data_IF_733911452308
#
_entry.id   IF_733911452308
#
_cell.length_a   1.000
_cell.length_b   1.000
_cell.length_c   1.000
_cell.angle_alpha   90.00
_cell.angle_beta   90.00
_cell.angle_gamma   90.00
#
_symmetry.space_group_name_H-M   'P 1'
#
loop_
_entity.id
_entity.type
_entity.pdbx_description
1 polymer ?
#
# COMPACT_ATOMS: atom_id res chain seq x y z
N UNK A 1 -2.55 48.34 -33.87
CA UNK A 1 -3.86 47.16 -33.34
C UNK A 1 -3.11 45.74 -33.85
N UNK A 2 -3.01 45.47 -34.38
CA UNK A 2 -2.52 44.14 -35.31
C UNK A 2 -1.25 43.52 -34.35
N UNK A 3 -0.40 44.38 -33.48
CA UNK A 3 0.96 43.81 -33.08
C UNK A 3 -0.15 43.03 -31.98
N UNK A 4 -1.02 43.83 -31.02
CA UNK A 4 -1.06 43.08 -29.60
C UNK A 4 -2.05 42.13 -29.93
N UNK A 5 -2.92 41.55 -30.94
CA UNK A 5 -3.52 40.38 -30.96
C UNK A 5 -2.58 38.80 -31.33
N UNK A 6 -1.43 39.26 -31.71
CA UNK A 6 -0.53 38.16 -32.23
C UNK A 6 0.30 37.97 -30.83
N UNK A 7 0.17 38.85 -29.80
CA UNK A 7 0.97 38.24 -28.24
C UNK A 7 -0.32 37.52 -28.09
N UNK A 8 -0.89 37.92 -27.39
CA UNK A 8 -2.05 37.52 -26.35
C UNK A 8 -2.73 36.22 -27.53
N UNK A 9 -2.24 35.61 -28.69
CA UNK A 9 -2.77 34.31 -29.46
C UNK A 9 -1.86 33.38 -28.70
N UNK A 10 -0.30 33.50 -29.15
CA UNK A 10 1.00 33.16 -28.34
C UNK A 10 0.68 32.16 -27.12
N UNK A 11 -0.08 33.29 -26.31
CA UNK A 11 0.10 32.79 -24.92
C UNK A 11 -0.59 31.86 -24.45
N UNK A 12 -1.80 32.37 -25.40
CA UNK A 12 -3.25 31.00 -25.25
C UNK A 12 -2.44 29.50 -25.41
N UNK A 13 -1.86 29.47 -26.57
CA UNK A 13 -1.13 28.59 -27.05
C UNK A 13 -0.80 27.89 -26.63
N UNK A 14 0.32 28.41 -25.92
CA UNK A 14 1.32 27.86 -24.82
C UNK A 14 1.11 27.09 -23.46
N UNK A 15 -0.24 27.85 -23.62
CA UNK A 15 -0.64 27.64 -21.93
C UNK A 15 -1.97 26.33 -22.30
N UNK A 16 -2.44 26.68 -23.55
CA UNK A 16 -2.91 25.01 -23.80
C UNK A 16 -2.37 23.75 -24.02
N UNK A 17 -1.04 24.02 -24.92
CA UNK A 17 -0.01 23.03 -24.84
C UNK A 17 0.58 22.63 -23.53
N UNK A 18 0.93 23.19 -22.34
CA UNK A 18 1.35 22.85 -21.34
C UNK A 18 0.16 22.54 -20.39
N UNK A 19 -1.06 22.67 -20.59
CA UNK A 19 -2.10 22.17 -19.50
C UNK A 19 -2.15 20.29 -20.43
N UNK A 20 -2.45 20.25 -21.60
CA UNK A 20 -2.64 19.00 -22.19
C UNK A 20 -1.35 18.11 -21.90
N UNK A 21 -0.09 18.67 -21.92
CA UNK A 21 1.38 17.98 -21.42
C UNK A 21 1.03 17.16 -20.13
N UNK A 22 0.48 18.59 -18.85
CA UNK A 22 -0.01 17.75 -17.48
C UNK A 22 -1.10 17.13 -17.51
N UNK A 23 -2.12 16.86 -18.03
CA UNK A 23 -3.15 15.70 -18.40
C UNK A 23 -2.76 14.57 -19.12
N UNK A 24 -1.92 15.17 -20.32
CA UNK A 24 -1.35 13.75 -20.52
C UNK A 24 -0.51 12.90 -20.09
N UNK A 25 0.35 13.60 -19.14
CA UNK A 25 1.84 13.04 -17.85
C UNK A 25 0.73 12.67 -16.77
N UNK A 26 -0.29 12.74 -16.51
CA UNK A 26 -1.31 12.54 -15.74
C UNK A 26 -1.91 11.01 -15.83
N UNK A 27 -2.40 11.36 -16.80
CA UNK A 27 -2.68 9.78 -17.86
C UNK A 27 -2.13 8.60 -17.83
N UNK A 28 -0.76 9.12 -18.15
CA UNK A 28 0.45 7.70 -18.13
C UNK A 28 0.51 7.65 -16.51
N UNK A 29 0.26 7.87 -15.38
CA UNK A 29 0.80 8.01 -14.07
C UNK A 29 -0.24 6.53 -13.97
N UNK A 30 -1.49 5.77 -14.48
CA UNK A 30 -2.04 4.81 -14.11
C UNK A 30 -1.48 3.65 -15.35
N UNK A 31 -1.14 4.08 -16.25
CA UNK A 31 -1.12 3.21 -17.81
C UNK A 31 0.17 2.39 -17.02
N UNK A 32 -0.28 0.61 -17.50
CA UNK A 32 0.79 -0.05 -16.82
C UNK A 32 1.66 -0.43 -18.16
N UNK A 33 2.97 -0.27 -18.22
CA UNK A 33 3.71 -0.58 -19.04
C UNK A 33 3.92 -2.49 -19.15
N UNK A 34 4.29 -3.27 -19.68
CA UNK A 34 5.18 -4.46 -19.71
C UNK A 34 5.71 -5.13 -18.59
N UNK A 35 6.39 -4.21 -18.10
CA UNK A 35 7.73 -3.92 -17.18
C UNK A 35 6.86 -3.30 -15.79
N UNK A 36 6.01 -2.81 -15.93
CA UNK A 36 4.82 -2.82 -14.52
C UNK A 36 4.38 -4.00 -14.92
N UNK A 37 3.78 -4.89 -15.00
CA UNK A 37 3.09 -5.96 -15.26
C UNK A 37 3.91 -6.94 -14.32
N UNK A 38 5.36 -7.10 -14.89
CA UNK A 38 6.55 -7.95 -14.27
C UNK A 38 6.65 -7.68 -12.87
N UNK A 39 6.66 -6.66 -12.77
CA UNK A 39 7.11 -6.24 -10.90
C UNK A 39 5.98 -6.22 -9.97
N UNK A 40 4.79 -6.38 -10.61
CA UNK A 40 3.79 -6.63 -9.82
C UNK A 40 3.24 -7.97 -9.62
N UNK A 41 3.55 -9.07 -10.59
CA UNK A 41 3.98 -9.78 -10.47
C UNK A 41 4.74 -10.84 -9.68
N UNK A 42 6.21 -10.22 -9.48
CA UNK A 42 6.88 -10.50 -8.66
C UNK A 42 6.79 -9.97 -7.17
N UNK A 43 5.98 -8.64 -7.09
CA UNK A 43 5.68 -7.82 -5.86
C UNK A 43 4.26 -9.24 -5.07
N UNK A 44 3.95 -9.60 -6.03
CA UNK A 44 2.72 -10.35 -5.60
C UNK A 44 3.50 -11.94 -5.02
N UNK A 45 4.26 -12.82 -5.73
CA UNK A 45 4.92 -13.76 -5.30
C UNK A 45 6.04 -13.53 -4.13
N UNK A 46 6.43 -11.96 -3.59
CA UNK A 46 7.00 -11.96 -2.34
C UNK A 46 6.22 -11.74 -1.47
N UNK A 47 5.52 -11.07 -1.57
CA UNK A 47 4.23 -10.79 -0.64
C UNK A 47 3.77 -12.67 -0.52
N UNK A 48 3.25 -13.24 -1.05
CA UNK A 48 2.76 -15.00 -0.84
C UNK A 48 3.84 -15.62 0.07
N UNK A 49 5.55 -15.30 -0.54
CA UNK A 49 5.98 -16.48 -0.45
C UNK A 49 6.49 -16.02 1.37
N UNK A 50 6.42 -14.42 1.13
CA UNK A 50 6.66 -13.99 2.59
C UNK A 50 5.82 -14.36 4.07
N UNK A 51 4.58 -14.28 3.64
CA UNK A 51 3.25 -14.62 4.32
C UNK A 51 3.29 -16.25 4.96
N UNK A 52 3.72 -16.87 3.81
CA UNK A 52 4.04 -18.79 3.67
C UNK A 52 5.05 -18.76 5.28
N UNK A 53 6.49 -18.17 4.66
CA UNK A 53 7.19 -18.48 5.09
C UNK A 53 7.23 -18.28 6.75
N UNK A 54 6.20 -17.22 7.43
CA UNK A 54 6.32 -16.77 8.57
C UNK A 54 4.68 -17.35 9.68
N UNK A 55 3.99 -18.37 8.60
CA UNK A 55 2.43 -18.85 8.13
C UNK A 55 2.52 -19.24 9.73
N UNK A 56 3.79 -19.81 10.38
CA UNK A 56 3.78 -20.98 11.89
C UNK A 56 3.89 -19.90 12.79
N UNK A 57 4.09 -18.57 12.97
CA UNK A 57 3.72 -17.68 13.58
C UNK A 57 2.72 -16.60 13.76
N UNK A 58 2.11 -16.70 14.78
CA UNK A 58 0.44 -15.89 14.44
C UNK A 58 1.33 -14.59 14.18
N UNK A 59 0.36 -13.82 13.51
CA UNK A 59 0.58 -12.54 13.41
C UNK A 59 2.13 -11.89 13.10
N UNK A 60 3.05 -12.48 12.94
CA UNK A 60 3.96 -12.35 12.67
C UNK A 60 4.60 -12.37 11.02
N UNK A 61 4.62 -10.94 10.45
CA UNK A 61 4.26 -11.23 8.96
C UNK A 61 5.31 -9.67 8.23
N UNK A 62 5.49 -10.35 6.94
CA UNK A 62 6.02 -9.42 6.12
C UNK A 62 5.57 -8.49 5.33
N UNK A 63 3.87 -8.78 5.53
CA UNK A 63 3.27 -8.02 4.18
C UNK A 63 3.43 -6.58 4.05
N UNK A 64 2.75 -6.25 5.68
CA UNK A 64 2.86 -4.41 6.08
C UNK A 64 4.24 -4.18 5.55
N UNK A 65 5.81 -4.58 5.91
CA UNK A 65 6.51 -4.36 5.72
C UNK A 65 6.95 -4.00 4.13
N UNK A 66 6.86 -5.37 3.34
CA UNK A 66 6.66 -4.77 1.78
C UNK A 66 6.04 -4.19 0.89
N UNK A 67 4.65 -3.97 1.15
CA UNK A 67 3.95 -3.14 0.92
C UNK A 67 4.53 -1.97 1.03
N UNK A 68 4.91 -1.01 2.27
CA UNK A 68 5.35 0.43 2.35
C UNK A 68 6.52 0.51 1.07
N UNK A 69 7.52 -0.16 1.51
CA UNK A 69 8.47 -0.43 0.33
C UNK A 69 8.48 -0.27 -0.96
N UNK A 70 7.61 -1.50 -0.90
CA UNK A 70 6.95 -1.04 -2.40
C UNK A 70 6.28 -0.28 -2.84
N UNK A 71 5.42 0.57 -1.98
CA UNK A 71 4.97 2.16 -2.50
C UNK A 71 5.71 3.13 -2.33
N UNK A 72 6.70 2.74 -1.68
CA UNK A 72 7.60 4.13 -1.70
C UNK A 72 9.01 4.05 -2.61
N UNK A 73 8.99 2.43 -3.52
CA UNK A 73 9.81 2.20 -4.60
C UNK A 73 8.74 2.94 -5.86
N UNK A 74 7.96 2.33 -5.84
CA UNK A 74 7.25 1.93 -6.98
C UNK A 74 6.32 3.36 -7.32
N UNK A 75 5.64 3.76 -5.87
CA UNK A 75 4.11 4.62 -5.42
C UNK A 75 2.96 3.87 -6.45
N UNK A 76 2.21 4.51 -6.84
CA UNK A 76 0.71 4.07 -6.73
C UNK A 76 0.52 2.94 -7.70
N UNK A 77 1.00 2.36 -8.41
CA UNK A 77 1.39 0.67 -9.43
C UNK A 77 1.21 0.24 -7.95
N UNK A 78 1.65 -0.21 -6.99
CA UNK A 78 1.54 -0.78 -5.57
C UNK A 78 -0.04 -1.58 -5.18
N UNK A 79 -0.97 -0.52 -5.34
CA UNK A 79 -2.29 -1.15 -5.68
C UNK A 79 -2.80 -1.66 -6.46
N UNK A 80 -2.34 -1.98 -7.52
CA UNK A 80 -2.55 -3.12 -8.51
C UNK A 80 -2.46 -4.62 -7.73
N UNK A 81 -0.84 -4.30 -7.44
CA UNK A 81 -0.25 -5.48 -6.30
C UNK A 81 -1.26 -6.01 -5.35
N UNK A 82 -1.49 -4.88 -4.38
CA UNK A 82 -2.40 -4.99 -3.52
C UNK A 82 -3.97 -5.72 -3.35
N UNK A 83 -4.11 -5.25 -4.39
CA UNK A 83 -5.91 -5.96 -4.52
C UNK A 83 -5.27 -7.73 -5.50
N UNK A 84 -4.29 -7.50 -6.47
CA UNK A 84 -4.06 -9.40 -6.83
C UNK A 84 -3.11 -9.86 -6.17
N UNK A 85 -3.09 -9.61 -4.62
CA UNK A 85 -2.40 -10.17 -3.93
C UNK A 85 -3.72 -10.72 -2.87
N UNK A 86 -4.81 -10.12 -2.91
CA UNK A 86 -5.99 -10.70 -2.10
C UNK A 86 -6.50 -11.37 -3.08
N UNK A 87 -6.50 -11.45 -4.35
CA UNK A 87 -6.69 -12.33 -5.13
C UNK A 87 -6.29 -13.83 -5.38
N UNK A 88 -5.40 -13.52 -5.10
CA UNK A 88 -4.27 -14.93 -5.38
C UNK A 88 -4.57 -15.41 -3.80
N UNK A 89 -4.40 -14.97 -2.91
CA UNK A 89 -5.10 -15.43 -1.26
C UNK A 89 -6.32 -15.74 -1.47
N UNK A 90 -6.95 -15.53 -2.00
CA UNK A 90 -8.33 -15.99 -2.42
C UNK A 90 -8.17 -17.22 -3.20
N UNK A 91 -7.59 -17.32 -3.85
CA UNK A 91 -7.28 -18.85 -4.86
C UNK A 91 -6.51 -19.90 -3.75
N UNK A 92 -5.77 -19.42 -3.33
CA UNK A 92 -4.93 -20.27 -1.98
C UNK A 92 -6.04 -20.87 -0.63
N UNK A 93 -6.24 -20.05 -0.35
CA UNK A 93 -7.05 -19.95 1.09
C UNK A 93 -9.03 -20.33 0.92
N UNK A 94 -9.13 -20.06 -0.20
CA UNK A 94 -10.97 -19.72 0.07
C UNK A 94 -11.44 -18.38 -0.15
N UNK A 95 -12.75 -18.48 -0.02
CA UNK A 95 -13.24 -16.90 0.21
C UNK A 95 -13.81 -17.00 1.28
N UNK A 96 -13.27 -15.82 2.06
CA UNK A 96 -14.12 -16.13 3.47
C UNK A 96 -14.34 -13.90 4.25
N UNK A 97 -14.91 -14.09 4.99
CA UNK A 97 -14.82 -12.65 5.42
C UNK A 97 -13.74 -11.49 6.04
N UNK A 98 -12.36 -12.42 5.48
CA UNK A 98 -11.36 -11.72 5.77
C UNK A 98 -10.96 -11.09 4.46
N UNK A 99 -11.37 -11.73 3.30
CA UNK A 99 -11.75 -11.04 2.06
C UNK A 99 -11.97 -9.47 1.84
N UNK A 100 -12.84 -9.15 2.54
CA UNK A 100 -13.88 -7.97 2.74
C UNK A 100 -12.79 -7.19 3.75
N UNK A 101 -11.91 -7.60 4.24
CA UNK A 101 -10.89 -6.75 5.02
C UNK A 101 -10.04 -6.35 4.81
N UNK A 102 -9.20 -7.66 3.79
CA UNK A 102 -8.07 -7.25 2.84
C UNK A 102 -8.18 -6.46 1.78
N UNK A 103 -9.54 -6.19 1.13
CA UNK A 103 -9.59 -5.48 -0.07
C UNK A 103 -9.72 -3.87 0.23
N UNK A 104 -9.79 -3.37 1.79
CA UNK A 104 -9.10 -2.07 2.29
C UNK A 104 -8.19 -2.06 3.42
N UNK A 105 -7.78 -2.94 4.06
CA UNK A 105 -6.70 -2.76 4.75
C UNK A 105 -5.43 -2.71 3.81
N UNK A 106 -4.98 -3.52 2.93
CA UNK A 106 -4.29 -3.64 2.36
C UNK A 106 -4.00 -2.05 1.41
N UNK A 107 -4.58 -1.73 0.81
CA UNK A 107 -5.11 -0.54 -0.11
C UNK A 107 -4.65 0.50 0.93
N UNK A 108 -5.69 0.75 1.84
CA UNK A 108 -5.22 1.90 2.86
C UNK A 108 -4.10 1.85 3.12
N UNK A 109 -3.32 1.00 3.81
CA UNK A 109 -1.56 0.84 3.80
C UNK A 109 -1.04 1.50 2.57
N UNK A 110 -0.61 1.05 1.57
CA UNK A 110 -0.43 2.18 0.72
C UNK A 110 -0.86 3.19 0.66
N UNK A 111 -2.12 3.59 0.42
CA UNK A 111 -2.75 5.48 0.35
C UNK A 111 -2.02 6.15 1.33
N UNK A 112 -1.87 5.55 3.09
CA UNK A 112 -1.31 6.37 3.91
C UNK A 112 0.13 6.54 3.48
N UNK A 113 0.66 5.25 2.69
CA UNK A 113 2.34 5.36 2.81
C UNK A 113 2.88 6.64 1.54
N UNK A 114 1.43 6.90 0.94
CA UNK A 114 1.94 7.52 -0.35
C UNK A 114 1.84 8.81 0.04
N UNK A 115 1.22 8.97 1.06
CA UNK A 115 0.60 10.59 1.68
C UNK A 115 1.91 10.94 2.34
N UNK A 116 2.80 9.81 3.56
CA UNK A 116 3.72 9.94 4.01
C UNK A 116 5.27 9.69 2.83
N UNK A 117 5.39 9.71 1.68
CA UNK A 117 6.16 9.11 0.96
C UNK A 117 7.35 10.29 0.99
N UNK A 118 7.58 11.25 1.46
CA UNK A 118 8.59 12.14 1.48
C UNK A 118 9.39 12.04 2.83
N UNK A 119 8.67 10.70 3.92
CA UNK A 119 9.73 10.56 4.73
C UNK A 119 10.91 9.38 4.50
N UNK A 120 11.94 9.94 5.28
CA UNK A 120 12.98 8.48 5.00
C UNK A 120 13.84 7.72 5.97
N UNK A 121 13.11 8.49 7.09
CA UNK A 121 14.03 8.06 8.13
C UNK A 121 13.01 6.57 8.26
N UNK A 122 14.16 5.40 9.03
CA UNK A 122 13.42 3.99 9.17
C UNK A 122 12.84 3.91 10.73
N UNK A 123 13.49 5.15 11.42
CA UNK A 123 12.37 4.94 12.50
C UNK A 123 10.98 5.45 12.69
N UNK A 124 10.79 6.72 11.69
CA UNK A 124 9.57 7.00 11.52
C UNK A 124 8.80 5.95 10.96
N UNK A 125 8.92 4.64 9.87
CA UNK A 125 8.31 3.89 9.38
C UNK A 125 8.25 2.31 9.91
N UNK A 126 9.35 2.46 11.04
CA UNK A 126 9.36 1.84 11.90
C UNK A 126 8.07 1.71 13.32
N UNK A 127 8.02 3.17 13.41
CA UNK A 127 6.60 3.68 14.11
C UNK A 127 5.33 3.42 13.99
N UNK A 128 5.45 3.96 12.27
CA UNK A 128 4.50 4.01 11.62
C UNK A 128 3.62 2.65 11.22
N UNK A 129 4.41 1.17 11.00
CA UNK A 129 3.92 -0.15 10.74
C UNK A 129 3.40 -0.68 12.11
N UNK A 130 4.26 -0.30 13.10
CA UNK A 130 3.82 -0.57 14.39
C UNK A 130 2.40 -0.36 14.46
N UNK A 131 2.25 1.54 14.58
CA UNK A 131 0.64 1.42 15.20
C UNK A 131 0.02 1.17 13.90
N UNK A 132 0.23 0.84 13.05
CA UNK A 132 -0.93 -0.37 11.89
C UNK A 132 -0.75 -1.65 12.00
N UNK A 133 0.13 -2.13 12.61
CA UNK A 133 -0.01 -3.68 13.15
C UNK A 133 -0.71 -3.43 14.67
N UNK A 134 -0.73 -2.36 15.52
CA UNK A 134 -1.43 -2.07 16.70
C UNK A 134 -3.01 -2.05 16.54
N UNK A 135 -3.42 -1.33 15.52
CA UNK A 135 -4.80 -1.14 14.53
C UNK A 135 -5.35 -2.18 13.76
N UNK A 136 -4.49 -2.97 13.26
CA UNK A 136 -4.97 -4.39 12.65
C UNK A 136 -6.14 -4.83 12.82
N UNK A 137 -6.48 -5.45 13.79
CA UNK A 137 -7.79 -6.34 14.34
C UNK A 137 -8.44 -5.19 14.51
N UNK A 138 -8.40 -3.84 15.20
CA UNK A 138 -9.53 -2.27 15.12
C UNK A 138 -10.55 -2.30 13.79
N UNK A 139 -9.14 -2.27 12.45
CA UNK A 139 -9.67 -1.96 11.67
C UNK A 139 -10.23 -3.12 10.51
N UNK A 140 -9.45 -4.36 11.04
CA UNK A 140 -10.71 -5.89 10.72
C UNK A 140 -11.86 -5.54 11.25
N UNK A 141 -12.18 -5.35 12.30
CA UNK A 141 -13.36 -5.55 13.57
C UNK A 141 -15.06 -5.09 12.71
N UNK A 142 -14.24 -3.22 11.88
CA UNK A 142 -15.26 -2.26 11.00
C UNK A 142 -16.11 -3.47 10.15
N UNK A 143 -15.57 -4.67 9.41
CA UNK A 143 -16.79 -5.79 8.68
C UNK A 143 -17.66 -6.11 9.52
N UNK A 144 -17.43 -6.37 10.86
CA UNK A 144 -18.53 -6.95 11.15
C UNK A 144 -19.69 -5.96 12.06
N UNK A 145 -19.20 -4.75 11.97
CA UNK A 145 -20.58 -3.78 11.82
C UNK A 145 -21.60 -4.33 11.18
N UNK A 146 -21.27 -4.77 9.73
CA UNK A 146 -21.96 -5.03 8.79
C UNK A 146 -23.31 -6.54 8.87
N UNK A 147 -21.90 -7.03 9.73
CA UNK A 147 -22.89 -8.54 10.16
C UNK A 147 -23.16 -8.93 11.55
N UNK A 148 -22.83 -7.61 12.92
CA UNK A 148 -23.68 -7.99 13.83
C UNK A 148 -23.60 -7.47 14.96
N UNK A 149 -23.00 -5.98 13.85
CA UNK A 149 -23.25 -4.53 14.79
C UNK A 149 -22.54 -4.74 15.72
N UNK A 150 -22.80 -3.26 16.25
CA UNK A 150 -21.20 -2.54 16.89
C UNK A 150 -20.77 -3.28 18.20
N UNK A 151 -21.80 -3.94 18.72
CA UNK A 151 -21.21 -5.06 19.63
C UNK A 151 -20.67 -6.24 19.32
N UNK A 152 -20.38 -7.00 18.11
CA UNK A 152 -20.07 -7.65 17.58
C UNK A 152 -18.82 -7.62 17.35
N UNK A 153 -18.55 -6.18 16.45
CA UNK A 153 -17.54 -5.56 16.13
C UNK A 153 -16.33 -5.24 17.24
N UNK A 154 -16.99 -5.04 18.38
CA UNK A 154 -16.40 -4.25 19.74
C UNK A 154 -15.58 -5.82 20.22
N UNK A 155 -16.42 -6.92 20.79
CA UNK A 155 -16.06 -7.96 21.00
C UNK A 155 -15.02 -8.71 20.67
N UNK A 156 -15.06 -8.44 18.60
CA UNK A 156 -14.46 -9.21 18.23
C UNK A 156 -12.55 -8.47 18.07
N UNK A 157 -12.55 -7.23 18.08
CA UNK A 157 -11.67 -5.84 18.47
C UNK A 157 -10.97 -6.82 19.76
N UNK A 158 -11.21 -6.33 20.87
CA UNK A 158 -11.40 -6.71 22.08
C UNK A 158 -10.67 -8.12 22.03
N UNK A 159 -11.55 -9.35 21.66
CA UNK A 159 -10.66 -10.46 21.60
C UNK A 159 -8.91 -10.40 20.87
N UNK A 160 -9.31 -9.72 19.94
CA UNK A 160 -7.91 -9.55 18.88
C UNK A 160 -6.61 -8.52 19.81
N UNK A 161 -6.64 -8.15 20.77
CA UNK A 161 -5.91 -6.94 21.02
C UNK A 161 -4.34 -8.00 21.73
N UNK A 162 -4.35 -9.17 21.72
CA UNK A 162 -2.93 -9.68 22.27
C UNK A 162 -2.49 -9.93 21.16
N UNK A 163 -3.21 -10.07 20.08
CA UNK A 163 -2.82 -10.57 18.74
C UNK A 163 -2.36 -9.20 17.84
N UNK A 164 -2.98 -7.78 18.25
CA UNK A 164 -2.40 -6.82 18.14
C UNK A 164 -1.40 -5.97 18.49
N UNK A 165 -0.99 -6.45 20.01
CA UNK A 165 0.12 -6.39 20.32
C UNK A 165 1.11 -6.96 19.47
N UNK A 166 1.26 -8.08 19.90
CA UNK A 166 1.98 -8.91 18.57
C UNK A 166 2.46 -8.49 17.58
N UNK A 167 1.81 -8.23 16.39
CA UNK A 167 1.61 -7.37 15.27
C UNK A 167 2.33 -6.52 15.56
N UNK A 168 1.88 -5.50 16.18
CA UNK A 168 2.54 -3.93 16.32
C UNK A 168 4.07 -4.52 16.33
N UNK A 169 4.44 -4.99 17.45
CA UNK A 169 5.79 -5.27 17.95
C UNK A 169 6.81 -5.70 17.06
N UNK A 170 5.88 -6.80 16.21
CA UNK A 170 7.05 -7.22 15.34
C UNK A 170 7.13 -6.56 14.17
N UNK A 171 6.01 -5.84 13.27
CA UNK A 171 5.97 -5.30 12.60
C UNK A 171 7.18 -3.76 12.22
N UNK A 172 7.19 -3.27 14.06
CA UNK A 172 8.11 -2.10 14.09
C UNK A 172 9.22 -2.72 14.38
N UNK A 173 10.15 -3.95 14.94
CA UNK A 173 11.07 -4.56 14.92
C UNK A 173 11.62 -4.88 13.59
N UNK A 174 10.15 -5.93 12.58
CA UNK A 174 10.91 -6.09 11.24
C UNK A 174 11.27 -4.79 10.31
N UNK A 175 10.40 -3.61 10.69
CA UNK A 175 10.43 -2.37 9.84
C UNK A 175 11.90 -1.85 10.41
N UNK A 176 12.39 -1.84 11.68
CA UNK A 176 13.67 -1.11 11.74
C UNK A 176 14.66 -1.63 11.39
N UNK A 177 14.87 -2.92 11.45
CA UNK A 177 16.11 -3.61 10.78
C UNK A 177 16.40 -3.88 9.42
N UNK A 178 15.02 -4.20 8.69
CA UNK A 178 15.11 -4.28 7.59
C UNK A 178 14.85 -3.20 6.81
N UNK A 179 14.22 -2.34 7.01
CA UNK A 179 13.71 -1.24 6.00
C UNK A 179 15.34 -0.67 5.28
N UNK A 180 16.45 -0.27 5.80
CA UNK A 180 17.56 -0.11 5.49
C UNK A 180 18.25 -1.10 4.50
N UNK A 181 18.68 -1.85 4.62
CA UNK A 181 18.68 -3.05 3.35
C UNK A 181 18.04 -3.69 2.18
N UNK A 182 16.42 -3.74 2.61
CA UNK A 182 16.40 -3.86 1.68
C UNK A 182 15.57 -2.47 0.70
N UNK A 183 15.47 -1.51 1.39
CA UNK A 183 15.38 -0.24 0.90
C UNK A 183 16.63 0.04 0.21
N UNK A 184 17.82 -0.17 0.22
CA UNK A 184 18.96 -0.16 -1.09
C UNK A 184 18.91 -1.22 -1.73
N UNK A 185 18.33 -2.75 -1.63
CA UNK A 185 18.40 -2.91 -2.78
C UNK A 185 17.52 -3.01 -3.59
N UNK A 186 16.04 -2.12 -3.59
CA UNK A 186 14.71 -1.70 -3.73
C UNK A 186 15.61 -0.42 -5.00
N UNK A 187 16.13 0.74 -4.57
CA UNK A 187 16.97 1.89 -5.22
C UNK A 187 17.66 1.35 -5.95
N UNK A 188 18.35 0.22 -6.50
CA UNK A 188 18.69 -0.46 -7.55
C UNK A 188 18.17 -0.30 -8.92
N UNK A 189 16.54 -0.54 -8.55
CA UNK A 189 15.64 -1.69 -9.64
C UNK A 189 14.72 -0.27 -9.75
N UNK A 190 14.99 1.50 -9.62
CA UNK A 190 14.37 2.35 -9.88
C UNK A 190 15.40 3.42 -10.76
#
# INVERSE_FOLDING_TARGET
HRTVLIHSQSGIKTRSHCLMKKMLQNKSSWSLTVRDVAYIGIMIATLEAAKLSLSFIPNVELVTFLLILYTLAFGKKVLYAAFAFVGVECLIWGMGIWVIMYLYIWPLLCVLTLFLKKQRSAWFWAVFSGIYGLMFGGLCSLVYLGFGGIKTAFAWWIAGIPYDILHGISNFVLMLILYRPIRKVLDRFI
#
